data_IF_903917804481
#
_entry.id   IF_903917804481
#
_cell.length_a   1.000
_cell.length_b   1.000
_cell.length_c   1.000
_cell.angle_alpha   90.00
_cell.angle_beta   90.00
_cell.angle_gamma   90.00
#
_symmetry.space_group_name_H-M   'P 1'
#
loop_
_entity.id
_entity.type
_entity.pdbx_description
1 polymer ?
#
# COMPACT_ATOMS: atom_id res chain seq x y z
N UNK A 1 -42.38 -58.41 40.79
CA UNK A 1 -41.65 -57.10 39.93
C UNK A 1 -42.77 -56.05 39.40
N UNK A 2 -43.15 -54.84 40.13
CA UNK A 2 -44.00 -54.39 39.85
C UNK A 2 -43.64 -53.95 38.44
N UNK A 3 -44.94 -53.48 37.70
CA UNK A 3 -44.38 -52.37 36.47
C UNK A 3 -44.65 -51.13 36.95
N UNK A 4 -44.76 -50.69 37.72
CA UNK A 4 -44.34 -49.64 38.16
C UNK A 4 -42.82 -49.15 38.38
N UNK A 5 -41.95 -50.18 38.40
CA UNK A 5 -40.65 -49.81 38.32
C UNK A 5 -40.61 -49.90 36.77
N UNK A 6 -40.64 -50.82 36.23
CA UNK A 6 -40.81 -50.87 34.70
C UNK A 6 -40.85 -49.45 34.40
N UNK A 7 -41.94 -48.67 34.30
CA UNK A 7 -42.22 -47.15 34.34
C UNK A 7 -41.39 -46.65 34.70
N UNK A 8 -40.52 -46.42 35.75
CA UNK A 8 -39.99 -45.29 36.32
C UNK A 8 -38.58 -45.55 35.15
N UNK A 9 -37.99 -46.76 35.20
CA UNK A 9 -36.84 -47.03 33.72
C UNK A 9 -36.57 -46.61 33.03
N UNK A 10 -37.68 -46.74 32.05
CA UNK A 10 -38.21 -46.49 30.60
C UNK A 10 -37.81 -44.94 30.57
N UNK A 11 -38.43 -44.03 31.91
CA UNK A 11 -39.09 -42.70 31.99
C UNK A 11 -37.13 -42.33 32.15
N UNK A 12 -36.49 -43.06 33.14
CA UNK A 12 -35.08 -42.60 33.02
C UNK A 12 -34.32 -43.29 31.78
N UNK A 13 -34.55 -43.42 30.76
CA UNK A 13 -33.65 -43.66 29.95
C UNK A 13 -34.23 -42.66 28.55
N UNK A 14 -34.93 -42.51 28.53
CA UNK A 14 -35.79 -41.23 27.94
C UNK A 14 -35.01 -40.03 28.43
N UNK A 15 -34.73 -39.63 29.89
CA UNK A 15 -34.54 -38.08 29.93
C UNK A 15 -32.87 -38.39 30.13
N UNK A 16 -32.21 -39.35 29.76
CA UNK A 16 -30.93 -39.52 29.74
C UNK A 16 -31.14 -39.32 28.12
N UNK A 17 -31.57 -39.98 27.10
CA UNK A 17 -31.57 -39.85 25.68
C UNK A 17 -31.22 -38.27 25.03
N UNK A 18 -32.52 -37.56 25.69
CA UNK A 18 -33.12 -36.20 25.73
C UNK A 18 -32.06 -35.16 25.90
N UNK A 19 -31.09 -35.40 27.36
CA UNK A 19 -30.28 -34.45 27.56
C UNK A 19 -28.75 -35.22 26.84
N UNK A 20 -28.40 -36.33 25.99
CA UNK A 20 -27.41 -36.44 24.43
C UNK A 20 -28.42 -36.19 23.33
N UNK A 21 -29.13 -35.90 23.44
CA UNK A 21 -29.83 -35.40 21.94
C UNK A 21 -29.48 -34.03 22.03
N UNK A 22 -29.96 -33.51 22.87
CA UNK A 22 -29.19 -31.55 22.99
C UNK A 22 -28.41 -30.93 23.48
N UNK A 23 -27.13 -31.77 23.78
CA UNK A 23 -26.17 -31.85 23.76
C UNK A 23 -25.25 -32.13 22.82
N UNK A 24 -25.37 -33.11 22.03
CA UNK A 24 -24.92 -33.08 20.55
C UNK A 24 -25.48 -32.42 19.93
N UNK A 25 -27.16 -31.58 19.54
CA UNK A 25 -26.99 -30.48 18.74
C UNK A 25 -26.31 -29.05 19.55
N UNK A 26 -26.15 -28.94 20.86
CA UNK A 26 -25.20 -27.77 21.05
C UNK A 26 -23.89 -28.41 20.39
N UNK A 27 -23.06 -29.22 20.82
CA UNK A 27 -22.18 -29.00 20.09
C UNK A 27 -21.83 -29.33 18.46
N UNK A 28 -22.55 -29.91 17.86
CA UNK A 28 -22.64 -29.68 16.61
C UNK A 28 -22.82 -27.71 15.97
N UNK A 29 -23.51 -27.54 17.05
CA UNK A 29 -24.15 -25.60 16.47
C UNK A 29 -22.61 -25.17 16.78
N UNK A 30 -21.85 -25.44 18.19
CA UNK A 30 -20.84 -24.26 18.54
C UNK A 30 -19.33 -24.99 17.44
N UNK A 31 -19.80 -26.03 16.97
CA UNK A 31 -18.64 -26.54 15.68
C UNK A 31 -18.68 -25.59 14.56
N UNK A 32 -20.01 -25.89 14.30
CA UNK A 32 -20.60 -24.83 13.02
C UNK A 32 -20.47 -23.70 12.60
N UNK A 33 -20.47 -22.97 14.35
CA UNK A 33 -20.61 -21.67 14.48
C UNK A 33 -18.86 -21.04 14.55
N UNK A 34 -17.88 -21.96 15.06
CA UNK A 34 -15.83 -21.71 15.05
C UNK A 34 -15.83 -21.83 13.69
N UNK A 35 -16.51 -22.72 12.78
CA UNK A 35 -15.82 -23.24 11.36
C UNK A 35 -16.17 -22.12 10.53
N UNK A 36 -17.51 -21.19 10.59
CA UNK A 36 -17.93 -20.05 9.74
C UNK A 36 -17.19 -19.24 10.28
N UNK A 37 -16.72 -18.63 11.77
CA UNK A 37 -16.47 -17.33 12.11
C UNK A 37 -15.01 -17.10 11.68
N UNK A 38 -14.34 -17.90 11.40
CA UNK A 38 -12.50 -17.65 11.44
C UNK A 38 -12.52 -17.62 9.83
N UNK A 39 -13.05 -17.60 9.07
CA UNK A 39 -12.74 -16.94 7.61
C UNK A 39 -12.84 -15.18 7.36
N UNK A 40 -14.49 -15.25 8.42
CA UNK A 40 -14.76 -13.49 8.55
C UNK A 40 -14.11 -12.64 9.97
N UNK A 41 -13.47 -13.00 10.75
CA UNK A 41 -12.38 -12.52 11.29
C UNK A 41 -11.09 -12.46 10.67
N UNK A 42 -10.46 -13.27 9.84
CA UNK A 42 -9.31 -13.08 9.26
C UNK A 42 -9.79 -11.86 8.30
N UNK A 43 -10.25 -12.13 7.83
CA UNK A 43 -10.56 -11.01 6.29
C UNK A 43 -10.88 -9.67 7.06
N UNK A 44 -11.62 -9.53 8.23
CA UNK A 44 -11.59 -8.51 8.30
C UNK A 44 -10.54 -8.04 9.64
N UNK A 45 -9.86 -8.92 9.55
CA UNK A 45 -8.29 -8.38 10.72
C UNK A 45 -7.26 -7.89 9.34
N UNK A 46 -7.26 -8.61 7.76
CA UNK A 46 -6.61 -8.45 6.93
C UNK A 46 -7.00 -6.93 6.50
N UNK A 47 -7.93 -6.20 6.60
CA UNK A 47 -9.01 -4.61 6.02
C UNK A 47 -8.15 -3.92 7.23
N UNK A 48 -8.31 -4.12 8.41
CA UNK A 48 -7.73 -3.60 9.61
C UNK A 48 -6.66 -3.10 9.23
N UNK A 49 -5.75 -4.26 9.36
CA UNK A 49 -3.91 -4.14 9.00
C UNK A 49 -3.52 -3.33 7.83
N UNK A 50 -4.28 -3.75 7.24
CA UNK A 50 -3.75 -2.39 5.62
C UNK A 50 -4.40 -1.07 6.32
N UNK A 51 -5.64 -1.18 6.46
CA UNK A 51 -6.17 0.12 6.79
C UNK A 51 -4.91 1.08 7.84
N UNK A 52 -4.83 0.56 8.91
CA UNK A 52 -3.45 0.94 10.21
C UNK A 52 -2.45 0.98 9.05
N UNK A 53 -2.22 0.00 8.27
CA UNK A 53 -0.85 0.03 7.21
C UNK A 53 -0.81 1.66 6.23
N UNK A 54 -1.68 1.64 5.79
CA UNK A 54 -2.04 2.76 4.87
C UNK A 54 -1.80 4.11 5.77
N UNK A 55 -2.29 4.30 6.65
CA UNK A 55 -2.54 5.58 7.47
C UNK A 55 -0.33 5.35 8.40
N UNK A 56 -0.12 4.88 8.13
CA UNK A 56 1.41 4.89 8.99
C UNK A 56 2.01 5.03 7.51
N UNK A 57 2.12 4.39 6.41
CA UNK A 57 2.27 5.12 5.44
C UNK A 57 1.80 6.64 4.94
N UNK A 58 1.13 6.88 5.29
CA UNK A 58 0.62 8.97 5.32
C UNK A 58 1.58 9.16 6.05
N UNK A 59 1.86 8.32 7.26
CA UNK A 59 2.85 9.76 8.08
C UNK A 59 3.93 9.45 7.44
N UNK A 60 4.73 8.04 7.05
CA UNK A 60 5.91 8.31 6.45
C UNK A 60 6.27 8.57 5.13
N UNK A 61 4.76 8.92 4.09
CA UNK A 61 5.26 10.02 2.96
C UNK A 61 5.29 11.24 3.59
N UNK A 62 4.62 11.83 5.04
CA UNK A 62 4.82 13.32 5.29
C UNK A 62 6.29 13.43 5.78
N UNK A 63 6.91 12.78 6.76
CA UNK A 63 8.60 12.05 6.84
C UNK A 63 9.32 12.75 5.64
N UNK A 64 8.81 11.76 4.66
CA UNK A 64 9.24 12.19 3.13
C UNK A 64 9.32 13.25 2.66
N UNK A 65 8.20 14.06 2.94
CA UNK A 65 8.36 15.38 2.27
C UNK A 65 8.82 16.83 3.53
N UNK A 66 8.67 15.97 4.60
CA UNK A 66 9.40 17.18 5.38
C UNK A 66 11.00 16.77 5.21
N UNK A 67 11.40 15.72 4.97
CA UNK A 67 12.90 15.88 4.29
C UNK A 67 13.29 16.32 2.73
N UNK A 68 12.39 15.90 1.99
CA UNK A 68 12.61 16.90 0.83
C UNK A 68 12.34 18.33 0.42
N UNK A 69 11.51 19.04 1.22
CA UNK A 69 10.95 19.87 1.68
C UNK A 69 12.42 20.71 2.15
N UNK A 70 13.04 19.98 3.03
CA UNK A 70 14.41 20.53 3.46
C UNK A 70 14.00 20.93 5.07
N UNK A 71 12.83 20.56 5.49
CA UNK A 71 12.09 20.89 7.29
C UNK A 71 12.26 19.90 7.88
N UNK A 72 13.16 18.82 7.37
CA UNK A 72 14.09 18.08 8.24
C UNK A 72 15.07 17.35 7.93
N UNK A 73 16.22 17.15 8.40
CA UNK A 73 17.50 16.39 8.03
C UNK A 73 17.48 14.60 8.34
N UNK A 74 16.73 14.00 9.23
CA UNK A 74 16.23 12.91 9.44
C UNK A 74 14.84 12.67 10.55
N UNK A 75 14.64 11.38 9.81
CA UNK A 75 13.35 11.23 10.71
C UNK A 75 13.34 9.77 10.77
N UNK A 76 12.46 9.21 11.68
CA UNK A 76 12.70 7.91 12.14
C UNK A 76 11.09 6.95 12.26
N UNK A 77 10.87 6.06 11.16
CA UNK A 77 9.22 5.35 11.82
C UNK A 77 9.66 3.73 12.24
N UNK A 78 8.82 3.17 12.88
CA UNK A 78 8.41 2.46 13.06
C UNK A 78 7.25 1.54 12.93
N UNK A 79 7.39 0.98 11.96
CA UNK A 79 5.96 -0.13 11.36
C UNK A 79 6.06 -1.25 12.02
N UNK A 80 4.44 -1.22 11.75
CA UNK A 80 4.14 -2.73 12.43
C UNK A 80 3.53 -3.47 11.15
N UNK A 81 4.48 -4.69 10.61
CA UNK A 81 4.25 -5.52 9.51
C UNK A 81 2.94 -5.80 9.66
N UNK A 82 2.25 -6.48 10.99
CA UNK A 82 1.44 -7.51 11.09
C UNK A 82 0.84 -8.66 10.19
N UNK A 83 2.15 -9.57 10.65
CA UNK A 83 1.54 -10.86 9.63
C UNK A 83 1.32 -10.27 8.00
N UNK A 84 1.91 -9.31 7.59
CA UNK A 84 1.88 -9.53 6.05
C UNK A 84 3.53 -9.26 5.44
N UNK A 85 3.51 -8.71 4.14
CA UNK A 85 4.87 -8.51 3.54
C UNK A 85 5.25 -7.02 3.53
N UNK A 86 6.41 -6.67 4.11
CA UNK A 86 6.95 -5.42 3.40
C UNK A 86 8.47 -5.52 2.92
N UNK A 87 8.53 -4.85 1.44
CA UNK A 87 10.13 -4.63 0.72
C UNK A 87 10.13 -2.88 0.31
N UNK A 88 11.61 -3.37 0.49
CA UNK A 88 11.98 -2.04 -0.47
C UNK A 88 12.96 -2.31 -1.33
N UNK A 89 13.08 -1.83 -2.47
CA UNK A 89 13.83 -1.69 -3.63
C UNK A 89 14.23 -0.60 -4.34
N UNK A 90 15.27 -0.30 -4.32
CA UNK A 90 16.09 0.87 -4.69
C UNK A 90 15.57 1.30 -6.20
N UNK A 91 15.45 -0.09 -7.25
CA UNK A 91 15.68 0.26 -7.90
C UNK A 91 14.36 -0.02 -9.12
N UNK A 92 13.22 -0.03 -8.11
CA UNK A 92 11.42 -0.67 -8.47
C UNK A 92 11.07 -0.01 -9.41
N UNK A 93 11.52 1.80 -9.08
CA UNK A 93 10.38 2.83 -9.98
C UNK A 93 11.81 3.68 -10.98
N UNK A 94 11.69 3.90 -12.23
CA UNK A 94 12.69 4.95 -12.69
C UNK A 94 11.50 6.03 -13.61
N UNK A 95 12.47 6.87 -13.51
CA UNK A 95 11.13 8.18 -13.36
C UNK A 95 12.41 8.90 -14.62
N UNK A 96 12.02 9.39 -16.03
CA UNK A 96 12.78 9.79 -16.79
C UNK A 96 11.76 11.68 -16.97
N UNK A 97 12.89 12.63 -17.21
CA UNK A 97 12.20 13.81 -17.81
C UNK A 97 13.28 14.24 -18.34
N UNK A 98 12.64 14.74 -19.43
CA UNK A 98 12.96 15.10 -21.38
C UNK A 98 12.65 16.14 -21.16
N UNK A 99 13.79 17.92 -21.39
CA UNK A 99 13.55 18.86 -21.64
C UNK A 99 13.85 19.25 -23.15
N UNK A 100 13.21 19.86 -23.82
CA UNK A 100 13.57 20.39 -24.93
C UNK A 100 15.16 21.14 -25.02
N UNK A 101 16.01 20.54 -25.90
CA UNK A 101 17.56 21.02 -25.77
C UNK A 101 18.13 20.81 -24.53
N UNK A 102 17.94 19.80 -23.54
CA UNK A 102 18.90 19.74 -22.14
C UNK A 102 18.70 18.67 -22.25
N UNK A 103 19.75 17.41 -21.33
CA UNK A 103 20.37 16.70 -21.40
C UNK A 103 18.97 15.56 -20.24
N UNK A 104 18.64 14.53 -20.95
CA UNK A 104 17.81 14.02 -20.38
C UNK A 104 17.94 13.60 -19.02
N UNK A 105 17.38 13.66 -17.92
CA UNK A 105 17.70 13.43 -16.19
C UNK A 105 16.60 11.98 -16.43
N UNK A 106 17.46 11.23 -15.79
CA UNK A 106 17.09 9.67 -15.24
C UNK A 106 17.67 9.57 -13.84
N UNK A 107 16.26 8.61 -13.05
CA UNK A 107 16.73 8.73 -11.58
C UNK A 107 16.26 7.26 -11.29
N UNK A 108 16.16 6.74 -10.38
CA UNK A 108 15.83 5.37 -9.95
C UNK A 108 15.07 5.94 -8.52
N UNK A 109 14.20 6.31 -8.62
CA UNK A 109 13.31 6.51 -7.07
C UNK A 109 13.63 5.45 -6.11
N UNK A 110 13.80 4.50 -6.34
CA UNK A 110 13.17 3.42 -5.46
C UNK A 110 11.49 3.36 -5.05
N UNK A 111 11.26 2.29 -4.41
CA UNK A 111 10.10 1.78 -3.73
C UNK A 111 9.95 1.13 -1.93
N UNK A 112 8.98 1.96 -1.31
CA UNK A 112 8.85 1.04 0.33
C UNK A 112 7.45 0.56 -0.58
N UNK A 113 7.45 -1.33 -0.55
CA UNK A 113 5.87 -1.58 -0.71
C UNK A 113 5.61 -2.03 0.99
N UNK A 114 4.28 -2.04 0.97
CA UNK A 114 3.55 -3.05 1.79
C UNK A 114 2.85 -3.88 1.14
N UNK A 115 2.39 -5.46 1.39
CA UNK A 115 1.60 -6.01 0.73
C UNK A 115 1.11 -6.87 1.46
N UNK A 116 -0.64 -7.07 1.76
CA UNK A 116 -1.54 -7.94 1.93
C UNK A 116 -2.45 -8.63 1.28
N UNK A 117 -2.28 -9.50 0.89
CA UNK A 117 -3.40 -11.15 0.12
C UNK A 117 -3.04 -9.93 -1.79
N UNK A 118 -4.40 -9.56 -1.90
CA UNK A 118 -4.34 -8.41 -3.42
C UNK A 118 -4.18 -7.17 -2.86
N UNK A 119 -3.79 -6.32 -2.02
CA UNK A 119 -4.10 -5.12 -1.67
C UNK A 119 -2.44 -4.98 -1.35
N UNK A 120 -2.29 -3.79 -1.97
CA UNK A 120 -0.22 -3.01 -1.70
C UNK A 120 -0.88 -1.46 -1.54
N UNK A 121 -0.12 -0.95 -0.49
CA UNK A 121 0.64 0.73 -0.14
C UNK A 121 2.02 0.61 -0.91
N UNK A 122 2.36 1.68 -1.35
CA UNK A 122 3.34 2.05 -1.82
C UNK A 122 4.30 3.56 -1.59
N UNK A 123 5.43 3.61 -1.38
CA UNK A 123 5.78 4.87 -1.47
C UNK A 123 6.98 4.77 -2.16
N UNK A 124 6.81 5.91 -3.29
CA UNK A 124 7.67 5.83 -4.77
C UNK A 124 7.98 7.29 -5.01
N UNK A 125 8.69 7.94 -5.14
CA UNK A 125 9.29 9.61 -5.94
C UNK A 125 8.34 10.40 -4.71
N UNK A 126 7.79 10.27 -3.57
CA UNK A 126 7.33 11.15 -2.50
C UNK A 126 5.86 10.69 -3.04
N UNK A 127 5.23 9.92 -3.91
CA UNK A 127 3.79 9.65 -3.72
C UNK A 127 3.59 8.61 -2.80
N UNK A 128 2.35 8.60 -2.57
CA UNK A 128 2.10 7.62 -1.43
C UNK A 128 1.01 6.82 -2.65
N UNK A 129 1.12 5.37 -3.09
CA UNK A 129 0.31 5.08 -3.74
C UNK A 129 -0.59 3.41 -2.94
N UNK A 130 -1.78 3.70 -3.65
CA UNK A 130 -2.26 2.24 -2.91
C UNK A 130 -2.82 1.41 -4.30
N UNK A 131 -2.96 0.08 -4.10
CA UNK A 131 -3.58 -0.80 -4.98
C UNK A 131 -4.70 -1.76 -4.49
N UNK A 132 -5.58 -2.25 -5.01
CA UNK A 132 -6.72 -3.16 -4.51
C UNK A 132 -6.84 -4.51 -5.86
N UNK A 133 -6.36 -4.83 -6.34
CA UNK A 133 -5.89 -5.92 -6.97
C UNK A 133 -5.42 -5.62 -8.57
N UNK A 134 -7.24 -4.66 -9.08
CA UNK A 134 -6.85 -4.71 -10.25
C UNK A 134 -6.59 -2.93 -11.30
N UNK A 135 -5.82 -2.10 -9.90
CA UNK A 135 -5.71 -1.20 -10.20
C UNK A 135 -5.31 0.08 -8.95
N UNK A 136 -4.01 1.22 -9.24
CA UNK A 136 -3.68 2.03 -8.33
C UNK A 136 -4.30 3.14 -8.58
N UNK A 137 -4.35 4.37 -7.47
CA UNK A 137 -4.46 5.39 -6.90
C UNK A 137 -4.09 6.14 -6.46
N UNK A 138 -3.13 7.33 -6.91
CA UNK A 138 -2.41 8.18 -5.80
C UNK A 138 -2.95 9.03 -4.38
N UNK A 139 -2.71 8.14 -3.38
CA UNK A 139 -3.56 8.77 -1.91
C UNK A 139 -3.13 10.06 -1.72
N UNK A 140 -1.71 9.94 -1.31
CA UNK A 140 -0.74 11.33 -1.28
C UNK A 140 0.07 11.61 -2.73
N UNK A 141 -0.45 12.75 -2.52
CA UNK A 141 0.08 13.74 -3.68
C UNK A 141 2.09 14.10 -3.62
N UNK A 142 2.48 13.67 -4.92
CA UNK A 142 4.18 13.79 -4.62
C UNK A 142 4.06 15.81 -4.97
N UNK A 143 5.67 16.02 -5.21
CA UNK A 143 6.03 17.33 -5.01
C UNK A 143 6.25 17.51 -6.74
N UNK A 144 4.65 17.16 -7.46
CA UNK A 144 4.88 17.78 -9.03
C UNK A 144 3.42 18.48 -9.25
N UNK A 145 3.66 19.85 -9.48
CA UNK A 145 3.11 20.60 -9.96
C UNK A 145 3.32 22.10 -11.20
N UNK A 146 2.25 22.46 -12.05
CA UNK A 146 2.40 23.26 -13.00
C UNK A 146 1.36 24.55 -12.63
N UNK A 147 1.72 25.80 -12.74
CA UNK A 147 0.87 26.61 -12.69
C UNK A 147 0.37 27.51 -14.38
N UNK A 148 0.71 26.34 -15.21
CA UNK A 148 0.58 26.51 -16.81
C UNK A 148 1.86 27.81 -17.27
N UNK A 149 2.76 28.40 -16.29
CA UNK A 149 3.84 28.92 -16.90
C UNK A 149 5.40 28.28 -16.32
N UNK A 150 5.27 27.99 -15.22
CA UNK A 150 6.58 26.99 -14.82
C UNK A 150 6.05 26.28 -14.06
N UNK A 151 6.80 24.82 -14.09
CA UNK A 151 6.71 23.52 -13.91
C UNK A 151 7.39 23.20 -12.63
N UNK A 152 7.32 22.86 -11.51
CA UNK A 152 8.03 22.77 -10.61
C UNK A 152 7.79 20.56 -10.49
N UNK A 153 9.16 20.24 -10.38
CA UNK A 153 8.84 18.90 -10.42
C UNK A 153 9.91 18.12 -9.42
N UNK A 154 9.69 17.83 -8.29
CA UNK A 154 10.47 17.01 -7.07
C UNK A 154 10.64 15.63 -7.50
N UNK A 155 11.71 15.28 -7.49
CA UNK A 155 12.66 13.88 -7.67
C UNK A 155 13.12 13.50 -6.23
N UNK A 156 12.17 12.27 -5.70
CA UNK A 156 12.53 11.90 -4.03
C UNK A 156 13.31 11.05 -5.11
N UNK A 157 14.17 10.55 -4.87
CA UNK A 157 15.32 9.02 -4.59
C UNK A 157 15.56 8.54 -3.35
N UNK A 158 14.37 7.44 -3.15
CA UNK A 158 14.96 6.60 -2.07
C UNK A 158 16.09 5.65 -2.16
N UNK A 159 17.56 5.61 -1.54
CA UNK A 159 18.27 4.71 -1.67
C UNK A 159 18.54 4.12 -0.32
N UNK A 160 19.26 2.56 -0.20
CA UNK A 160 19.60 2.01 0.47
C UNK A 160 19.88 0.98 0.14
N UNK A 161 19.94 -0.24 1.14
CA UNK A 161 20.25 -1.75 0.95
C UNK A 161 18.55 -2.36 1.04
N UNK A 162 18.45 -3.07 -0.75
CA UNK A 162 16.84 -3.96 -0.38
C UNK A 162 16.81 -4.87 0.60
N UNK A 163 15.65 -4.91 0.98
CA UNK A 163 14.89 -6.04 1.82
C UNK A 163 13.87 -6.24 1.59
N UNK A 164 13.56 -7.84 1.54
CA UNK A 164 12.03 -7.99 2.10
C UNK A 164 11.96 -8.53 3.49
N UNK A 165 11.06 -8.47 3.96
CA UNK A 165 10.04 -9.39 5.23
C UNK A 165 9.24 -9.31 5.41
N UNK A 166 8.78 -10.77 5.80
CA UNK A 166 7.48 -10.91 6.10
C UNK A 166 6.95 -11.57 7.30
N UNK A 167 5.58 -12.13 7.82
CA UNK A 167 5.46 -12.23 8.93
C UNK A 167 4.85 -11.17 10.18
N UNK A 168 5.05 -11.66 11.51
CA UNK A 168 4.98 -10.37 12.61
C UNK A 168 6.04 -9.38 12.70
N UNK A 169 6.20 -8.53 13.12
CA UNK A 169 7.60 -7.40 13.70
C UNK A 169 7.32 -6.33 13.05
N UNK A 170 8.48 -5.36 13.77
CA UNK A 170 8.07 -3.88 13.50
C UNK A 170 9.56 -3.79 12.58
N UNK A 171 8.88 -3.04 11.51
CA UNK A 171 10.38 -2.47 10.52
C UNK A 171 10.87 -1.20 11.00
N UNK A 172 11.87 -0.80 11.39
CA UNK A 172 12.44 0.59 11.68
C UNK A 172 12.80 1.56 10.27
N UNK A 173 12.16 2.15 10.50
CA UNK A 173 12.61 3.35 8.63
C UNK A 173 13.43 4.54 9.10
N UNK A 174 14.66 4.75 8.60
CA UNK A 174 15.25 5.82 9.18
C UNK A 174 15.49 6.46 8.03
N UNK A 175 14.93 7.78 7.65
CA UNK A 175 15.44 8.41 6.47
C UNK A 175 16.05 9.31 6.83
N UNK A 176 17.04 10.01 6.24
CA UNK A 176 18.30 10.85 6.19
C UNK A 176 18.70 11.49 4.99
N UNK A 177 18.26 12.57 4.84
CA UNK A 177 18.16 13.74 3.37
C UNK A 177 20.24 13.44 3.15
N UNK A 178 20.57 13.01 2.09
CA UNK A 178 22.00 12.75 1.56
C UNK A 178 22.34 13.88 0.35
N UNK A 179 21.73 14.52 -0.32
CA UNK A 179 21.85 14.95 -0.85
C UNK A 179 20.85 16.05 -1.76
N UNK A 180 20.48 17.21 -2.00
CA UNK A 180 19.72 17.84 -3.18
C UNK A 180 20.48 18.70 -3.59
N UNK A 181 20.34 18.40 -5.33
CA UNK A 181 20.41 19.38 -6.49
C UNK A 181 19.57 19.98 -7.22
N UNK A 182 19.20 21.06 -7.61
CA UNK A 182 18.22 22.16 -8.20
C UNK A 182 19.03 22.30 -9.79
N UNK A 183 17.98 21.85 -10.74
CA UNK A 183 17.91 22.42 -12.21
C UNK A 183 17.49 23.03 -12.35
N UNK A 184 17.89 24.41 -13.22
CA UNK A 184 16.90 25.40 -14.04
C UNK A 184 16.89 25.37 -15.22
N UNK A 185 15.63 25.08 -15.91
CA UNK A 185 15.75 25.00 -17.85
C UNK A 185 14.92 26.25 -17.79
N UNK A 186 15.60 27.03 -18.35
CA UNK A 186 14.92 28.15 -18.93
C UNK A 186 14.58 27.99 -20.41
N UNK A 187 13.68 28.61 -20.87
CA UNK A 187 13.20 28.55 -22.04
C UNK A 187 13.04 26.76 -22.42
N UNK A 188 12.37 25.91 -21.64
CA UNK A 188 11.98 24.84 -21.61
C UNK A 188 10.94 24.83 -22.64
N UNK A 189 9.98 24.48 -23.37
CA UNK A 189 8.94 24.29 -24.24
C UNK A 189 7.73 23.51 -24.00
N UNK A 190 8.54 22.36 -23.96
CA UNK A 190 7.76 20.79 -23.79
C UNK A 190 9.00 19.82 -22.86
N UNK A 191 7.44 19.34 -21.56
CA UNK A 191 8.32 18.77 -20.70
C UNK A 191 7.61 17.20 -20.68
N UNK A 192 8.50 16.24 -21.02
CA UNK A 192 7.88 14.99 -21.39
C UNK A 192 8.70 14.06 -19.94
N UNK A 193 7.11 13.63 -19.32
CA UNK A 193 8.29 12.74 -18.29
C UNK A 193 7.42 11.48 -18.37
N UNK A 194 8.31 10.27 -18.12
CA UNK A 194 8.34 8.82 -18.15
C UNK A 194 9.04 8.46 -16.99
N UNK A 195 7.32 7.66 -16.29
CA UNK A 195 7.42 6.77 -15.47
C UNK A 195 7.24 5.37 -15.45
N UNK A 196 8.84 4.49 -15.06
CA UNK A 196 8.34 2.77 -15.23
C UNK A 196 8.05 2.64 -13.86
N UNK A 197 7.13 2.07 -13.60
CA UNK A 197 6.12 1.70 -12.11
C UNK A 197 5.29 0.59 -12.36
N UNK A 198 5.65 -0.14 -11.53
CA UNK A 198 3.90 -1.16 -11.22
C UNK A 198 2.75 -0.44 -10.67
N UNK A 199 2.72 0.84 -10.78
CA UNK A 199 1.41 1.20 -10.53
C UNK A 199 1.53 2.58 -11.66
N UNK A 200 1.33 2.56 -12.28
CA UNK A 200 1.47 2.99 -13.91
C UNK A 200 0.36 4.22 -13.84
N UNK A 201 -1.21 2.78 -13.95
CA UNK A 201 -2.30 3.63 -13.62
C UNK A 201 -2.83 4.66 -12.51
N UNK A 202 -2.03 4.84 -11.70
CA UNK A 202 -2.29 5.38 -10.30
C UNK A 202 -1.40 7.26 -10.89
N UNK A 203 -0.56 6.95 -11.28
CA UNK A 203 0.39 7.99 -12.09
C UNK A 203 -0.37 8.71 -12.93
N UNK A 204 -0.32 7.73 -14.02
CA UNK A 204 -1.35 8.40 -15.16
C UNK A 204 -2.51 9.22 -14.77
N UNK A 205 -3.22 8.97 -13.57
CA UNK A 205 -4.64 9.44 -13.62
C UNK A 205 -4.19 10.90 -12.41
N UNK A 206 -3.17 10.65 -12.11
CA UNK A 206 -2.11 11.84 -10.96
C UNK A 206 -1.93 12.96 -12.03
N UNK A 207 -0.87 12.88 -13.27
CA UNK A 207 -0.41 13.26 -14.28
C UNK A 207 -1.51 14.06 -15.06
N UNK A 208 -2.45 13.38 -15.20
CA UNK A 208 -3.64 14.06 -15.77
C UNK A 208 -4.57 15.53 -15.66
N UNK A 209 -4.50 14.78 -13.84
CA UNK A 209 -4.72 15.65 -12.65
C UNK A 209 -4.39 16.65 -12.88
N UNK A 210 -2.58 16.65 -12.64
CA UNK A 210 -1.64 18.07 -13.03
C UNK A 210 -1.89 18.96 -14.59
N UNK A 211 -2.77 18.49 -15.22
CA UNK A 211 -2.62 18.92 -16.75
C UNK A 211 -1.29 18.07 -17.47
N UNK A 212 -0.69 17.19 -17.34
CA UNK A 212 -0.25 16.82 -18.40
C UNK A 212 -1.54 15.99 -19.16
N UNK A 213 -0.97 16.13 -20.48
CA UNK A 213 -1.71 14.57 -20.96
C UNK A 213 -0.60 13.63 -21.50
N UNK A 214 -1.48 12.57 -21.40
CA UNK A 214 -1.25 11.01 -21.41
C UNK A 214 -0.42 10.76 -22.84
N UNK A 215 0.73 10.59 -23.01
CA UNK A 215 1.22 9.94 -24.70
C UNK A 215 0.81 8.42 -24.64
N UNK A 216 0.76 7.46 -23.60
CA UNK A 216 0.94 6.47 -23.60
C UNK A 216 1.11 5.78 -22.10
N UNK A 217 0.30 4.76 -22.23
CA UNK A 217 0.24 3.91 -20.87
C UNK A 217 0.04 2.32 -20.88
N UNK A 218 0.97 1.82 -19.86
CA UNK A 218 1.32 0.45 -19.84
C UNK A 218 0.53 -0.29 -18.84
N UNK A 219 1.08 -1.39 -18.13
CA UNK A 219 0.54 -1.55 -17.01
C UNK A 219 1.71 -1.46 -16.04
N UNK A 220 2.97 -1.22 -16.58
CA UNK A 220 4.05 -0.73 -15.51
C UNK A 220 4.92 0.56 -16.66
N UNK A 221 4.31 0.96 -17.54
CA UNK A 221 4.97 2.86 -18.00
C UNK A 221 4.37 3.72 -18.04
N UNK A 222 4.12 4.93 -17.78
CA UNK A 222 3.08 6.14 -18.05
C UNK A 222 4.51 6.83 -19.03
N UNK A 223 3.89 7.57 -19.86
CA UNK A 223 5.06 8.51 -20.83
C UNK A 223 3.70 9.75 -20.68
N UNK A 224 3.97 11.31 -20.30
CA UNK A 224 2.83 12.02 -20.16
C UNK A 224 3.96 13.44 -20.61
N UNK A 225 3.23 14.46 -21.54
CA UNK A 225 3.51 15.40 -21.96
C UNK A 225 3.16 16.55 -21.64
N UNK A 226 3.87 17.91 -21.15
CA UNK A 226 2.82 19.07 -21.03
C UNK A 226 3.56 20.51 -22.30
N UNK A 227 2.95 21.26 -22.80
CA UNK A 227 3.56 21.97 -23.19
C UNK A 227 3.07 23.67 -22.74
N UNK A 228 4.26 24.48 -22.93
CA UNK A 228 4.06 25.48 -22.19
C UNK A 228 4.17 25.36 -20.78
N UNK A 229 5.59 25.27 -20.45
CA UNK A 229 6.34 25.20 -19.37
C UNK A 229 7.52 25.88 -18.78
#
# INVERSE_FOLDING_TARGET
>A
MTIKALIDTDNAVSDIVGFMLVLSIMIVSLAAISLFAQPILNETKDEIYFSNMEQSFTLLHSDTNDIASGRSTIKTRDLNIANAHMSFDPDSTNISIIFDGSPNISYNAGSIEYDIKDRKVCLENGALLSSYGTGSIVISEPLIYTDGQTTVINLVQLDGPAFSVGGEGIVRIIQQNNFTESFIHKDSKNVTITINSQYAGGWAHYLEKQGFNIESITSDNVTASINRT
#
